data_IF_829531802162
#
_entry.id   IF_829531802162
#
_cell.length_a   1.000
_cell.length_b   1.000
_cell.length_c   1.000
_cell.angle_alpha   90.00
_cell.angle_beta   90.00
_cell.angle_gamma   90.00
#
_symmetry.space_group_name_H-M   'P 1'
#
loop_
_entity.id
_entity.type
_entity.pdbx_description
1 polymer ?
#
# COMPACT_ATOMS: atom_id res chain seq x y z
N UNK A 1 -21.70 -4.98 -11.36
CA UNK A 1 -20.73 -5.35 -11.02
C UNK A 1 -20.07 -4.40 -10.26
N UNK A 2 -18.88 -5.34 -9.42
CA UNK A 2 -18.13 -4.45 -8.52
C UNK A 2 -16.45 -3.54 -9.33
N UNK A 3 -16.46 -2.54 -8.33
CA UNK A 3 -14.97 -1.39 -8.99
C UNK A 3 -14.06 -1.58 -7.90
N UNK A 4 -12.84 -1.82 -8.11
CA UNK A 4 -11.97 -0.55 -6.93
C UNK A 4 -12.17 0.20 -6.82
N UNK A 5 -12.27 0.87 -5.50
CA UNK A 5 -11.95 2.27 -5.10
C UNK A 5 -10.96 2.62 -5.35
N UNK A 6 -10.96 4.08 -6.30
CA UNK A 6 -9.78 4.81 -6.69
C UNK A 6 -9.02 5.52 -5.59
N UNK A 7 -8.41 5.93 -5.34
CA UNK A 7 -7.06 6.41 -4.67
C UNK A 7 -7.76 8.58 -4.98
N UNK A 8 -7.94 8.56 -6.02
CA UNK A 8 -7.81 9.86 -6.74
C UNK A 8 -6.97 10.86 -6.67
N UNK A 9 -5.74 10.25 -6.28
CA UNK A 9 -4.02 11.15 -6.85
C UNK A 9 -3.85 10.92 -8.05
N UNK A 10 -3.20 11.94 -7.98
CA UNK A 10 -2.10 12.78 -9.33
C UNK A 10 -1.09 11.20 -9.54
N UNK A 11 -0.68 10.41 -10.67
CA UNK A 11 -0.03 9.35 -10.77
C UNK A 11 -0.90 7.75 -10.92
N UNK A 12 -2.04 7.75 -10.01
CA UNK A 12 -2.84 6.70 -10.08
C UNK A 12 -3.03 6.13 -11.34
N UNK A 13 -3.59 7.03 -11.88
CA UNK A 13 -4.81 6.03 -13.49
C UNK A 13 -3.52 6.14 -14.37
N UNK A 14 -2.43 6.86 -14.30
CA UNK A 14 -1.69 6.84 -15.31
C UNK A 14 -0.70 5.47 -15.29
N UNK A 15 -0.52 5.18 -14.02
CA UNK A 15 0.56 4.00 -14.05
C UNK A 15 -0.24 2.85 -13.21
N UNK A 16 -1.60 2.75 -13.75
CA UNK A 16 -2.26 1.03 -13.58
C UNK A 16 -1.51 0.50 -14.73
N UNK A 17 -1.03 -1.20 -14.24
CA UNK A 17 -0.13 -1.83 -15.06
C UNK A 17 1.07 -1.63 -15.03
N UNK A 18 1.20 -0.60 -14.77
CA UNK A 18 2.90 0.45 -14.78
C UNK A 18 3.65 0.42 -13.40
N UNK A 19 3.19 -0.28 -12.56
CA UNK A 19 3.41 -0.03 -11.11
C UNK A 19 1.92 0.03 -10.25
N UNK A 20 0.94 0.19 -10.56
CA UNK A 20 -0.28 0.59 -9.60
C UNK A 20 -0.90 -0.48 -10.41
N UNK A 21 -1.25 -1.81 -8.64
CA UNK A 21 -1.62 -2.62 -9.14
C UNK A 21 -3.59 -2.73 -7.84
N UNK A 22 -4.36 -3.47 -8.01
CA UNK A 22 -5.69 -3.79 -7.35
C UNK A 22 -5.88 -5.33 -6.71
N UNK A 23 -5.34 -6.02 -7.91
CA UNK A 23 -5.22 -7.35 -7.17
C UNK A 23 -4.06 -7.58 -6.74
N UNK A 24 -3.87 -7.98 -5.22
CA UNK A 24 -2.50 -8.77 -5.00
C UNK A 24 -1.84 -9.82 -5.25
N UNK A 25 -2.95 -10.39 -5.17
CA UNK A 25 -2.88 -12.29 -5.28
C UNK A 25 -1.96 -12.30 -7.09
N UNK A 26 -2.96 -11.35 -7.93
CA UNK A 26 -3.16 -11.38 -9.86
C UNK A 26 -1.60 -10.95 -9.64
N UNK A 27 -1.06 -9.37 -9.66
CA UNK A 27 0.11 -9.07 -9.58
C UNK A 27 1.27 -9.06 -9.01
N UNK A 28 1.35 -9.43 -7.96
CA UNK A 28 2.36 -9.88 -6.52
C UNK A 28 3.66 -10.34 -7.32
N UNK A 29 3.60 -11.45 -8.48
CA UNK A 29 4.42 -12.35 -8.10
C UNK A 29 5.20 -11.08 -8.92
N UNK A 30 4.87 -10.34 -10.22
CA UNK A 30 6.10 -9.26 -10.76
C UNK A 30 6.48 -8.38 -9.80
N UNK A 31 6.35 -8.44 -8.83
CA UNK A 31 7.42 -7.57 -7.96
C UNK A 31 7.97 -8.30 -6.84
N UNK A 32 8.18 -9.58 -7.20
CA UNK A 32 9.07 -9.94 -5.95
C UNK A 32 10.71 -9.48 -5.83
N UNK A 33 10.94 -9.36 -5.05
CA UNK A 33 12.28 -8.84 -4.28
C UNK A 33 12.21 -7.56 -4.34
N UNK A 34 11.16 -6.93 -4.83
CA UNK A 34 10.78 -4.95 -4.70
C UNK A 34 10.39 -4.37 -3.63
N UNK A 35 10.80 -3.24 -2.93
CA UNK A 35 9.80 -2.45 -2.36
C UNK A 35 8.43 -2.35 -2.59
N UNK A 36 7.27 -2.67 -1.76
CA UNK A 36 5.92 -2.37 -2.30
C UNK A 36 5.15 -1.55 -0.65
N UNK A 37 3.83 -0.68 -1.78
CA UNK A 37 3.30 0.40 -0.76
C UNK A 37 2.00 -0.57 -1.02
N UNK A 38 1.21 -0.63 0.44
CA UNK A 38 -0.52 -1.13 0.24
C UNK A 38 -0.76 0.14 1.30
N UNK A 39 -1.68 0.62 -0.01
CA UNK A 39 -2.40 1.99 0.21
C UNK A 39 -4.09 1.92 1.74
N UNK A 40 -4.16 1.72 1.88
CA UNK A 40 -5.23 1.47 3.29
C UNK A 40 -5.02 0.02 4.46
N UNK A 41 -5.35 0.16 5.55
CA UNK A 41 -5.36 -0.30 7.10
C UNK A 41 -6.68 -1.01 7.50
N UNK A 42 -7.59 -1.30 6.13
CA UNK A 42 -9.01 -2.13 6.46
C UNK A 42 -8.10 -3.53 6.35
N UNK A 43 -9.08 -4.42 6.39
CA UNK A 43 -8.79 -6.27 6.52
C UNK A 43 -7.92 -6.31 5.05
N UNK A 44 -9.12 -6.14 3.85
CA UNK A 44 -8.04 -6.14 2.64
C UNK A 44 -6.96 -5.84 2.32
N UNK A 45 -6.54 -4.56 2.74
CA UNK A 45 -4.96 -3.91 2.87
C UNK A 45 -4.37 -4.46 3.80
N UNK A 46 -4.41 -5.16 5.11
CA UNK A 46 -3.69 -5.74 5.82
C UNK A 46 -3.23 -7.00 5.17
N UNK A 47 -4.95 -7.70 4.99
CA UNK A 47 -4.80 -9.43 4.09
C UNK A 47 -3.48 -8.69 3.03
N UNK A 48 -3.63 -8.14 2.02
CA UNK A 48 -2.70 -7.59 0.85
C UNK A 48 -1.69 -7.72 1.30
N UNK A 49 -0.88 -6.93 2.46
CA UNK A 49 0.17 -7.00 3.01
C UNK A 49 0.92 -7.81 3.27
N UNK A 50 0.27 -8.49 4.56
CA UNK A 50 0.65 -10.22 4.30
C UNK A 50 1.07 -10.98 3.67
N UNK A 51 -0.11 -11.08 2.38
CA UNK A 51 0.25 -12.46 1.13
C UNK A 51 1.47 -11.73 0.74
N UNK A 52 1.86 -10.65 0.64
CA UNK A 52 2.39 -9.90 -0.64
C UNK A 52 4.25 -10.33 0.19
N UNK A 53 4.26 -9.82 1.79
CA UNK A 53 5.45 -9.99 2.98
C UNK A 53 6.18 -11.20 2.32
N UNK A 54 5.37 -12.37 1.80
CA UNK A 54 5.73 -13.56 1.46
C UNK A 54 6.80 -13.83 -0.22
N UNK A 55 6.57 -12.69 -1.31
CA UNK A 55 7.26 -12.56 -2.12
C UNK A 55 7.91 -11.45 -2.41
N UNK A 56 7.86 -10.13 -1.82
CA UNK A 56 8.48 -9.34 -1.99
C UNK A 56 8.90 -8.56 -0.92
N UNK A 57 10.45 -7.58 -0.81
CA UNK A 57 11.13 -7.38 -0.17
C UNK A 57 10.64 -7.03 1.16
N UNK A 58 10.13 -5.81 0.80
CA UNK A 58 9.55 -5.02 1.68
C UNK A 58 8.04 -4.66 1.66
N UNK A 59 7.42 -4.19 2.51
CA UNK A 59 5.32 -4.04 2.36
C UNK A 59 5.74 -2.76 3.44
N UNK A 60 5.23 -1.21 2.52
CA UNK A 60 4.64 -0.76 3.22
C UNK A 60 3.16 0.22 3.64
N UNK A 61 2.57 -0.08 4.30
CA UNK A 61 0.98 0.28 4.85
C UNK A 61 0.70 1.38 4.68
N UNK A 62 0.04 2.17 4.57
CA UNK A 62 -0.11 3.48 4.42
C UNK A 62 -1.76 3.69 4.77
N UNK A 63 -2.06 4.07 6.03
CA UNK A 63 -3.54 4.13 6.56
C UNK A 63 -3.82 5.87 6.94
N UNK A 64 -4.70 6.10 6.05
CA UNK A 64 -5.72 7.79 6.28
C UNK A 64 -5.62 7.97 8.01
N UNK A 65 -5.93 7.41 8.92
CA UNK A 65 -6.42 7.07 9.97
C UNK A 65 -5.51 7.35 10.95
N UNK A 66 -6.25 7.40 11.88
CA UNK A 66 -4.92 7.78 12.89
C UNK A 66 -4.68 5.66 13.71
N UNK A 67 -5.54 4.93 13.39
CA UNK A 67 -6.16 3.59 13.50
C UNK A 67 -6.19 3.04 12.87
N UNK A 68 -5.82 1.39 12.89
CA UNK A 68 -6.37 0.31 11.73
C UNK A 68 -7.22 -0.06 12.04
N UNK A 69 -8.20 -0.07 11.07
CA UNK A 69 -9.78 -0.76 10.91
C UNK A 69 -9.95 -2.43 10.74
N UNK A 70 -8.26 -3.13 10.89
CA UNK A 70 -8.68 -4.06 10.01
C UNK A 70 -8.67 -4.88 11.40
N UNK A 71 -9.16 -6.46 11.64
CA UNK A 71 -9.24 -7.20 12.54
C UNK A 71 -7.69 -7.29 13.26
N UNK A 72 -8.04 -6.89 14.70
CA UNK A 72 -6.95 -7.44 15.94
C UNK A 72 -5.70 -8.36 15.06
N UNK A 73 -6.52 -9.35 14.91
CA UNK A 73 -5.52 -10.60 14.75
C UNK A 73 -4.65 -10.79 13.62
N UNK A 74 -5.05 -10.01 12.53
CA UNK A 74 -4.55 -9.69 10.97
C UNK A 74 -3.47 -8.31 11.44
N UNK A 75 -3.29 -7.46 12.34
CA UNK A 75 -2.85 -6.70 12.54
C UNK A 75 -1.54 -7.11 13.32
N UNK A 76 -1.64 -7.84 14.67
CA UNK A 76 -0.91 -8.64 15.30
C UNK A 76 -0.31 -9.48 14.26
N UNK A 77 -0.55 -10.06 13.11
CA UNK A 77 0.06 -10.86 12.32
C UNK A 77 1.31 -9.75 11.30
N UNK A 78 0.61 -9.13 11.45
CA UNK A 78 1.04 -8.08 10.45
C UNK A 78 2.58 -6.83 10.90
N UNK A 79 2.17 -6.81 12.36
CA UNK A 79 3.29 -5.97 13.17
C UNK A 79 4.61 -7.03 13.85
N UNK A 80 3.76 -8.37 13.59
CA UNK A 80 5.09 -9.67 13.98
C UNK A 80 6.21 -9.58 12.99
N UNK A 81 5.75 -9.45 11.59
CA UNK A 81 6.36 -9.39 10.29
C UNK A 81 8.12 -8.43 10.08
N UNK A 82 8.81 -8.60 10.05
CA UNK A 82 10.40 -8.13 10.07
C UNK A 82 10.20 -7.42 8.66
N UNK A 83 9.32 -7.61 7.48
CA UNK A 83 9.47 -6.93 6.62
C UNK A 83 8.18 -5.92 6.02
N UNK A 84 7.26 -6.24 7.69
CA UNK A 84 6.01 -4.86 7.13
C UNK A 84 5.82 -3.94 8.02
N UNK A 85 6.03 -2.32 7.30
CA UNK A 85 5.98 -1.70 8.30
C UNK A 85 4.67 -0.81 8.06
N UNK A 86 4.10 0.05 9.34
CA UNK A 86 2.64 0.52 8.74
C UNK A 86 2.26 1.63 9.34
N UNK A 87 2.87 2.75 8.80
CA UNK A 87 2.59 3.85 8.74
C UNK A 87 0.78 4.66 9.04
N UNK A 88 0.75 5.32 10.41
CA UNK A 88 -0.71 5.33 10.28
C UNK A 88 -1.11 7.16 10.06
N UNK A 89 -1.92 7.69 10.05
CA UNK A 89 -2.40 8.69 9.84
C UNK A 89 -1.57 9.33 8.83
N UNK A 90 -1.13 9.07 7.45
CA UNK A 90 -0.32 9.43 6.45
C UNK A 90 -1.97 9.01 4.93
N UNK A 91 -1.88 10.60 4.44
CA UNK A 91 -2.53 10.96 3.23
C UNK A 91 -1.45 10.47 2.25
N UNK A 92 -2.20 9.74 1.60
CA UNK A 92 -1.08 9.61 0.05
C UNK A 92 -1.24 11.23 -1.05
N UNK A 93 -0.53 11.43 -1.45
CA UNK A 93 -0.44 12.59 -2.08
C UNK A 93 -0.82 13.03 -3.89
N UNK A 94 0.33 11.74 -3.79
CA UNK A 94 0.90 10.96 -5.55
C UNK A 94 1.77 9.92 -5.51
N UNK A 95 1.35 9.44 -6.74
CA UNK A 95 2.51 8.01 -7.15
C UNK A 95 3.48 8.80 -8.33
N UNK A 96 4.21 8.58 -7.91
CA UNK A 96 5.84 8.85 -8.84
C UNK A 96 6.14 7.97 -9.63
N UNK A 97 6.23 8.39 -11.18
CA UNK A 97 6.62 7.34 -11.66
C UNK A 97 8.06 7.69 -12.48
N UNK A 98 8.57 7.37 -13.10
CA UNK A 98 10.18 7.53 -14.08
C UNK A 98 10.31 6.48 -14.71
N UNK A 99 10.43 6.70 -16.10
CA UNK A 99 10.73 5.92 -17.16
C UNK A 99 9.72 5.18 -16.93
N UNK A 100 8.08 5.34 -17.15
CA UNK A 100 7.00 4.79 -17.37
C UNK A 100 6.75 3.45 -16.03
N UNK A 101 7.38 3.80 -15.33
CA UNK A 101 7.56 2.43 -14.51
C UNK A 101 7.41 3.38 -12.71
N UNK A 102 6.44 3.37 -11.81
CA UNK A 102 6.15 3.47 -10.49
C UNK A 102 7.69 3.33 -9.44
N UNK A 103 8.16 4.40 -8.86
CA UNK A 103 9.47 4.60 -8.11
C UNK A 103 9.25 5.04 -7.04
N UNK A 104 8.17 5.44 -6.66
CA UNK A 104 8.03 6.48 -5.13
C UNK A 104 6.50 7.28 -4.62
N UNK A 105 6.39 7.16 -4.23
CA UNK A 105 5.03 7.25 -3.31
C UNK A 105 5.19 8.30 -2.90
N UNK A 106 4.45 9.81 -2.38
CA UNK A 106 4.46 10.87 -1.86
C UNK A 106 2.90 10.95 -0.85
N UNK A 107 3.92 11.22 0.38
CA UNK A 107 2.21 11.62 1.00
C UNK A 107 2.97 12.31 2.46
N UNK A 108 2.18 12.66 3.34
CA UNK A 108 2.21 13.94 4.20
C UNK A 108 1.70 13.05 5.40
N UNK A 109 2.26 13.38 6.72
CA UNK A 109 1.74 12.97 7.69
C UNK A 109 0.91 14.20 8.57
N UNK A 110 -0.31 13.64 9.18
CA UNK A 110 -1.36 14.29 9.07
C UNK A 110 -1.36 14.63 10.56
N UNK A 111 -0.76 14.66 11.65
CA UNK A 111 -0.86 14.96 12.57
C UNK A 111 0.26 16.51 12.65
N UNK A 112 1.27 16.68 11.26
CA UNK A 112 2.04 17.85 11.26
C UNK A 112 1.49 18.85 10.21
N UNK A 113 0.22 18.48 9.61
CA UNK A 113 -0.19 19.31 8.93
C UNK A 113 -0.54 20.73 9.45
N UNK A 114 -0.24 21.66 10.05
CA UNK A 114 -0.55 22.67 10.39
C UNK A 114 -0.87 24.15 9.64
#
# INVERSE_FOLDING_TARGET
GAKWRELGVPGEKENIGNGVAYCPHCDGPFFKGKDVAVIGGGNSGIEAALDLAGIVKSVTVFEFLPELKADKVLVDQAVARDNIRILKNVATKAIKAEGGKVTAIEYVERATDT
#
